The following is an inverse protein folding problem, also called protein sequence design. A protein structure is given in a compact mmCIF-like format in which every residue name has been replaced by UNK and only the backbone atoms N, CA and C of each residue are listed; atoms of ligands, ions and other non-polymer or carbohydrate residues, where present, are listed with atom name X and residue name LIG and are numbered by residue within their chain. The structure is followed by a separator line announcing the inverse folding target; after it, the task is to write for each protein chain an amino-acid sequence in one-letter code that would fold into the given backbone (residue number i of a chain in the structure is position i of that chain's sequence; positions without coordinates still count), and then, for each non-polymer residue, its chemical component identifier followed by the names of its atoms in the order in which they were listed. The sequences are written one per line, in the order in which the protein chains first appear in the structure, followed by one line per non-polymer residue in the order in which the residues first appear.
data_IF_481470197819
#
_entry.id   IF_481470197819
#
_cell.length_a   1.000
_cell.length_b   1.000
_cell.length_c   1.000
_cell.angle_alpha   90.00
_cell.angle_beta   90.00
_cell.angle_gamma   90.00
#
_symmetry.space_group_name_H-M   'P 1'
#
loop_
_entity.id
_entity.type
_entity.pdbx_description
1 polymer ?
#
# COMPACT_ATOMS: atom_id res chain seq x y z
N UNK A 1 -4.45 -25.55 -42.33
CA UNK A 1 -3.86 -23.62 -42.29
C UNK A 1 -2.96 -23.79 -43.64
N UNK A 2 -3.74 -22.97 -44.15
CA UNK A 2 -2.72 -22.25 -45.47
C UNK A 2 -1.83 -21.90 -45.08
N UNK A 3 -0.61 -21.78 -45.34
CA UNK A 3 0.37 -20.47 -44.45
C UNK A 3 0.43 -19.32 -45.79
N UNK A 4 0.72 -18.34 -45.15
CA UNK A 4 0.24 -17.00 -45.72
C UNK A 4 1.81 -16.88 -46.82
N UNK A 5 2.21 -17.09 -48.36
CA UNK A 5 3.64 -17.22 -49.00
C UNK A 5 3.52 -16.08 -49.10
N UNK A 6 4.72 -15.03 -48.23
CA UNK A 6 4.54 -13.26 -48.79
C UNK A 6 6.00 -13.75 -49.76
N UNK A 7 6.11 -14.74 -50.04
CA UNK A 7 8.00 -14.59 -51.11
C UNK A 7 7.64 -14.72 -52.58
N UNK A 8 6.36 -14.68 -52.97
CA UNK A 8 6.07 -14.50 -54.69
C UNK A 8 5.22 -13.21 -54.96
N UNK A 9 5.47 -12.35 -55.70
CA UNK A 9 4.62 -11.26 -55.59
C UNK A 9 3.52 -11.48 -56.43
N UNK A 10 2.21 -11.03 -55.93
CA UNK A 10 0.85 -10.67 -56.11
C UNK A 10 0.24 -11.61 -56.54
N UNK A 11 -0.89 -12.12 -55.97
CA UNK A 11 -1.89 -12.90 -56.67
C UNK A 11 -2.93 -11.90 -56.03
N UNK A 12 -4.11 -11.92 -57.21
CA UNK A 12 -4.83 -10.66 -56.81
C UNK A 12 -5.52 -10.77 -55.38
N UNK A 13 -5.87 -12.71 -55.23
CA UNK A 13 -6.16 -13.32 -53.83
C UNK A 13 -5.12 -12.75 -52.74
N UNK A 14 -4.19 -12.65 -53.11
CA UNK A 14 -2.74 -12.36 -51.44
C UNK A 14 -2.85 -10.85 -51.59
N UNK A 15 -3.56 -9.79 -52.24
CA UNK A 15 -4.11 -8.15 -51.83
C UNK A 15 -5.27 -7.99 -51.07
N UNK A 16 -6.05 -9.24 -51.62
CA UNK A 16 -7.26 -9.29 -50.62
C UNK A 16 -7.10 -9.98 -49.09
N UNK A 17 -6.29 -10.78 -48.93
CA UNK A 17 -5.74 -11.69 -48.07
C UNK A 17 -5.38 -10.52 -46.92
N UNK A 18 -4.36 -9.68 -47.40
CA UNK A 18 -3.72 -8.60 -47.22
C UNK A 18 -4.82 -7.55 -46.01
N UNK A 19 -6.05 -6.94 -47.41
CA UNK A 19 -6.66 -6.04 -46.85
C UNK A 19 -7.73 -6.65 -45.63
N UNK A 20 -7.99 -8.03 -45.95
CA UNK A 20 -8.56 -8.74 -44.66
C UNK A 20 -7.96 -8.74 -43.35
N UNK A 21 -6.28 -9.10 -43.52
CA UNK A 21 -5.64 -8.99 -42.16
C UNK A 21 -5.45 -7.58 -42.02
N UNK A 22 -5.43 -6.72 -42.24
CA UNK A 22 -5.21 -5.32 -42.15
C UNK A 22 -6.55 -4.95 -41.38
N UNK A 23 -7.23 -5.10 -41.90
CA UNK A 23 -9.24 -4.96 -41.46
C UNK A 23 -9.15 -5.44 -39.79
N UNK A 24 -8.53 -7.02 -40.07
CA UNK A 24 -8.55 -8.40 -38.45
C UNK A 24 -7.83 -7.06 -37.17
N UNK A 25 -6.66 -6.72 -37.98
CA UNK A 25 -5.64 -6.11 -37.15
C UNK A 25 -6.35 -4.60 -36.46
N UNK A 26 -6.89 -3.95 -37.24
CA UNK A 26 -7.26 -2.91 -37.14
C UNK A 26 -8.91 -3.07 -35.75
N UNK A 27 -9.90 -4.00 -36.30
CA UNK A 27 -10.67 -4.62 -35.33
C UNK A 27 -10.27 -5.40 -33.81
N UNK A 28 -9.27 -5.85 -34.23
CA UNK A 28 -8.47 -6.22 -32.97
C UNK A 28 -8.03 -5.18 -31.75
N UNK A 29 -7.48 -4.14 -32.09
CA UNK A 29 -6.63 -3.30 -32.02
C UNK A 29 -7.43 -2.13 -31.27
N UNK A 30 -8.89 -2.19 -31.81
CA UNK A 30 -10.15 -1.40 -31.09
C UNK A 30 -10.37 -1.86 -30.25
N UNK A 31 -10.91 -3.10 -30.44
CA UNK A 31 -11.51 -3.99 -29.03
C UNK A 31 -10.54 -3.92 -27.68
N UNK A 32 -8.67 -4.44 -27.82
CA UNK A 32 -8.06 -4.48 -26.59
C UNK A 32 -8.19 -2.41 -26.21
N UNK A 33 -7.86 -1.68 -27.01
CA UNK A 33 -8.46 -0.32 -26.78
C UNK A 33 -9.38 -0.24 -26.06
N UNK A 34 -10.44 -0.46 -26.52
CA UNK A 34 -11.61 -0.22 -25.36
C UNK A 34 -11.87 -0.88 -24.49
N UNK A 35 -11.04 -1.67 -24.16
CA UNK A 35 -11.12 -2.71 -22.78
C UNK A 35 -10.19 -1.90 -21.87
N UNK A 36 -9.04 -0.92 -22.61
CA UNK A 36 -8.21 -0.11 -21.30
C UNK A 36 -8.55 0.88 -21.32
N UNK A 37 -9.21 1.66 -22.69
CA UNK A 37 -9.29 3.40 -22.35
C UNK A 37 -11.35 3.50 -21.55
N UNK A 38 -10.90 4.64 -21.01
CA UNK A 38 -11.72 5.13 -19.91
C UNK A 38 -13.09 4.86 -20.60
N UNK A 39 -13.25 5.85 -21.78
CA UNK A 39 -14.31 6.26 -22.70
C UNK A 39 -13.49 6.74 -23.95
N UNK A 40 -14.10 5.41 -24.91
CA UNK A 40 -13.12 5.32 -26.39
C UNK A 40 -13.64 6.56 -27.41
N UNK A 41 -14.64 7.57 -26.79
CA UNK A 41 -14.96 8.49 -27.87
C UNK A 41 -14.16 9.83 -26.84
N UNK A 42 -13.32 9.69 -25.91
CA UNK A 42 -12.31 10.93 -25.66
C UNK A 42 -10.75 10.40 -26.50
N UNK A 43 -10.19 11.43 -26.71
CA UNK A 43 -8.98 11.71 -27.18
C UNK A 43 -7.99 11.41 -25.97
N UNK A 44 -7.18 10.62 -25.79
CA UNK A 44 -6.03 10.11 -25.34
C UNK A 44 -4.29 10.44 -25.13
N UNK A 45 -3.80 11.21 -24.34
CA UNK A 45 -2.32 10.99 -24.92
C UNK A 45 -1.54 9.59 -24.36
N UNK A 46 -0.95 8.98 -24.92
CA UNK A 46 -0.88 7.62 -24.61
C UNK A 46 0.60 7.96 -23.90
N UNK A 47 2.02 8.32 -24.67
CA UNK A 47 3.17 8.59 -23.99
C UNK A 47 3.75 9.85 -24.51
N UNK A 48 4.53 10.69 -24.07
CA UNK A 48 5.19 11.76 -24.83
C UNK A 48 4.47 13.41 -24.76
N UNK A 49 3.98 13.84 -25.89
CA UNK A 49 3.48 14.96 -26.02
C UNK A 49 3.44 16.20 -25.24
N UNK A 50 4.53 16.23 -24.62
CA UNK A 50 4.86 17.45 -23.41
C UNK A 50 4.68 18.64 -24.10
N UNK A 51 4.25 19.79 -23.87
CA UNK A 51 3.81 21.03 -24.41
C UNK A 51 4.35 21.64 -23.14
N UNK A 52 5.91 22.76 -24.03
CA UNK A 52 6.03 23.36 -22.57
C UNK A 52 6.58 25.08 -23.89
N UNK A 53 6.55 25.64 -22.85
CA UNK A 53 6.69 27.34 -23.04
C UNK A 53 7.92 27.36 -23.12
N UNK A 54 9.15 27.75 -23.97
CA UNK A 54 10.23 28.28 -23.94
C UNK A 54 10.11 30.12 -24.43
N UNK A 55 9.86 31.20 -23.12
CA UNK A 55 9.75 32.65 -23.22
C UNK A 55 10.94 32.90 -23.68
N UNK A 56 12.10 32.59 -23.16
CA UNK A 56 13.13 32.99 -23.54
C UNK A 56 13.60 32.67 -25.26
N UNK A 57 13.18 31.45 -25.75
CA UNK A 57 13.14 31.90 -27.52
C UNK A 57 11.95 31.81 -27.74
N UNK A 58 11.10 32.30 -27.51
CA UNK A 58 9.27 32.63 -27.87
C UNK A 58 8.53 31.75 -28.52
N UNK A 59 8.93 30.18 -28.01
CA UNK A 59 8.35 29.38 -28.82
C UNK A 59 8.10 28.18 -28.36
N UNK A 60 6.47 27.46 -28.29
CA UNK A 60 5.95 26.27 -27.86
C UNK A 60 6.58 25.36 -28.62
N UNK A 61 7.37 24.16 -27.29
CA UNK A 61 7.85 22.99 -27.77
C UNK A 61 7.50 22.38 -27.72
N UNK A 62 6.89 20.67 -28.64
CA UNK A 62 6.49 20.11 -27.85
C UNK A 62 7.07 18.60 -27.82
N UNK A 63 7.59 17.56 -27.13
CA UNK A 63 7.89 16.64 -27.17
C UNK A 63 6.91 15.17 -28.05
N UNK A 64 8.27 14.32 -29.04
CA UNK A 64 7.48 13.28 -29.52
C UNK A 64 6.81 12.57 -28.62
N UNK A 65 5.88 11.89 -28.95
CA UNK A 65 5.03 10.64 -28.42
C UNK A 65 3.89 9.89 -29.29
N UNK A 66 2.45 9.74 -28.79
CA UNK A 66 1.45 9.59 -29.43
C UNK A 66 0.58 9.97 -28.85
N UNK A 67 -0.82 9.95 -29.82
CA UNK A 67 -2.12 10.34 -29.08
C UNK A 67 -3.49 9.05 -30.04
N UNK A 68 -4.19 8.76 -29.43
CA UNK A 68 -5.21 7.92 -29.82
C UNK A 68 -6.32 9.37 -29.95
N UNK A 69 -7.25 9.20 -31.00
CA UNK A 69 -8.20 9.89 -31.43
C UNK A 69 -9.06 9.29 -32.80
N UNK A 70 -10.36 9.63 -32.00
CA UNK A 70 -11.11 9.17 -33.06
C UNK A 70 -10.98 7.63 -33.86
N UNK A 71 -10.58 6.50 -32.79
CA UNK A 71 -10.28 5.42 -32.76
C UNK A 71 -8.88 4.86 -33.40
N UNK A 72 -8.39 6.02 -33.83
CA UNK A 72 -6.73 5.83 -34.76
C UNK A 72 -5.54 6.25 -33.96
N UNK A 73 -4.57 6.24 -33.77
CA UNK A 73 -3.21 6.23 -33.46
C UNK A 73 -2.44 6.89 -34.10
N UNK A 74 -2.51 8.00 -33.96
CA UNK A 74 -1.21 8.95 -34.39
C UNK A 74 -0.07 8.91 -33.70
N UNK A 75 1.26 8.98 -33.98
CA UNK A 75 2.34 9.39 -33.80
C UNK A 75 2.61 10.94 -34.02
N UNK A 76 2.69 11.78 -32.98
CA UNK A 76 3.18 13.13 -32.50
C UNK A 76 4.29 13.21 -32.73
N UNK A 77 4.97 14.52 -33.77
CA UNK A 77 6.55 14.72 -33.99
C UNK A 77 7.01 15.17 -33.05
N UNK A 78 7.83 15.69 -33.10
CA UNK A 78 8.71 16.43 -31.91
C UNK A 78 8.88 17.79 -32.43
N UNK A 79 8.25 18.71 -32.18
CA UNK A 79 8.67 20.47 -32.78
C UNK A 79 8.43 21.69 -31.96
N UNK A 80 9.16 22.70 -32.28
CA UNK A 80 8.95 23.83 -32.29
C UNK A 80 8.21 25.08 -32.91
N UNK A 81 7.34 25.83 -32.33
CA UNK A 81 6.85 26.36 -33.39
C UNK A 81 6.65 28.19 -32.53
N UNK A 82 6.60 29.09 -33.10
CA UNK A 82 6.10 30.26 -32.81
C UNK A 82 4.91 30.45 -31.57
N UNK A 83 5.22 31.19 -30.68
CA UNK A 83 4.31 31.62 -30.13
C UNK A 83 3.63 32.51 -30.08
N UNK A 84 2.29 32.26 -30.29
CA UNK A 84 1.29 33.18 -30.61
C UNK A 84 0.69 33.71 -29.76
N UNK A 85 -0.05 35.28 -29.72
CA UNK A 85 -1.03 35.85 -28.15
C UNK A 85 -2.16 35.79 -28.80
N UNK A 86 -3.36 35.21 -27.76
CA UNK A 86 -4.89 35.12 -28.53
C UNK A 86 -4.83 33.89 -28.77
N UNK A 87 -5.96 33.01 -29.29
CA UNK A 87 -6.17 31.64 -30.02
C UNK A 87 -6.13 30.52 -29.21
N UNK A 88 -6.40 29.59 -29.75
CA UNK A 88 -5.90 28.33 -28.74
C UNK A 88 -4.63 27.40 -29.74
N UNK A 89 -4.00 26.18 -29.24
CA UNK A 89 -3.16 25.47 -29.72
C UNK A 89 -3.87 24.19 -29.77
N UNK A 90 -3.99 23.37 -30.63
CA UNK A 90 -4.12 22.09 -31.02
C UNK A 90 -3.26 21.35 -31.83
N UNK A 91 -3.91 20.10 -32.21
CA UNK A 91 -2.81 19.03 -32.62
C UNK A 91 -3.70 18.72 -34.19
N UNK A 92 -2.63 18.87 -35.27
CA UNK A 92 -3.67 18.64 -36.80
C UNK A 92 -3.18 17.22 -37.18
N UNK A 93 -3.96 16.54 -37.52
CA UNK A 93 -4.00 15.19 -38.43
C UNK A 93 -3.11 16.07 -39.80
N UNK A 94 -1.74 15.18 -40.50
CA UNK A 94 -1.34 15.15 -41.53
C UNK A 94 -0.88 14.30 -42.01
N UNK A 95 -0.35 14.48 -43.10
CA UNK A 95 0.37 13.41 -43.95
C UNK A 95 1.92 13.66 -43.67
N UNK A 96 2.80 12.49 -43.38
CA UNK A 96 3.66 12.08 -42.75
C UNK A 96 5.01 12.91 -43.70
N UNK A 97 5.40 13.89 -43.43
CA UNK A 97 6.44 14.36 -44.38
C UNK A 97 7.56 13.84 -44.36
N UNK A 98 7.95 13.02 -43.52
CA UNK A 98 9.37 12.32 -43.07
C UNK A 98 8.63 11.05 -44.35
N UNK A 99 7.46 10.59 -44.53
CA UNK A 99 7.56 9.16 -45.31
C UNK A 99 6.90 9.68 -46.53
N UNK A 100 7.22 10.12 -47.56
CA UNK A 100 6.24 10.62 -48.55
C UNK A 100 6.19 9.45 -49.37
N UNK A 101 4.81 9.39 -49.70
CA UNK A 101 4.64 7.58 -49.87
C UNK A 101 5.30 7.25 -51.26
N UNK A 102 6.00 6.52 -51.04
CA UNK A 102 6.61 5.99 -51.72
C UNK A 102 5.54 5.34 -53.34
N UNK A 103 5.56 5.48 -54.45
CA UNK A 103 4.39 5.49 -55.32
C UNK A 103 4.82 4.02 -55.84
N UNK A 104 3.95 2.43 -55.73
CA UNK A 104 3.76 1.17 -55.80
C UNK A 104 3.56 1.49 -57.05
N UNK A 105 4.57 0.67 -57.94
CA UNK A 105 3.82 0.77 -59.35
C UNK A 105 3.58 -1.03 -59.20
N UNK A 106 2.21 -1.14 -59.63
CA UNK A 106 1.77 -2.64 -59.59
C UNK A 106 2.20 -3.30 -60.76
N UNK A 107 2.70 -4.57 -61.07
CA UNK A 107 3.37 -5.62 -62.64
C UNK A 107 2.25 -4.75 -63.35
N UNK A 108 0.86 -4.70 -63.43
CA UNK A 108 0.16 -4.23 -64.41
C UNK A 108 -0.03 -2.79 -65.08
N UNK A 109 1.11 -1.66 -64.40
CA UNK A 109 1.37 -0.75 -64.70
C UNK A 109 0.77 0.18 -63.99
N UNK A 110 -0.45 0.13 -62.94
CA UNK A 110 -1.24 1.07 -62.45
C UNK A 110 -0.37 1.22 -61.29
N UNK A 111 -0.69 2.69 -60.94
CA UNK A 111 0.03 3.11 -59.99
C UNK A 111 -1.27 3.36 -59.36
N UNK A 112 -0.57 2.96 -57.89
CA UNK A 112 -1.21 3.16 -56.49
C UNK A 112 -0.55 4.23 -55.20
N UNK A 113 -0.68 5.36 -55.41
CA UNK A 113 -0.41 6.11 -53.99
C UNK A 113 -0.60 5.55 -53.02
N UNK A 114 0.17 4.74 -52.32
CA UNK A 114 0.39 4.38 -50.64
C UNK A 114 -0.09 5.29 -49.89
N UNK A 115 -0.96 4.60 -48.88
CA UNK A 115 -0.98 5.42 -47.93
C UNK A 115 -0.69 5.91 -47.19
N UNK A 116 -0.71 7.43 -47.11
CA UNK A 116 0.39 7.95 -46.58
C UNK A 116 0.81 7.28 -45.00
N UNK A 117 1.67 7.32 -44.28
CA UNK A 117 1.26 7.69 -42.72
C UNK A 117 0.69 8.85 -42.42
N UNK A 118 -0.11 8.79 -41.63
CA UNK A 118 -0.77 9.87 -40.90
C UNK A 118 0.15 10.17 -39.59
N UNK A 119 0.64 11.49 -39.13
CA UNK A 119 0.76 11.90 -37.82
C UNK A 119 0.03 13.38 -37.28
N UNK A 120 0.10 13.36 -36.19
CA UNK A 120 -0.05 14.68 -35.37
C UNK A 120 1.02 15.66 -35.16
N UNK A 121 0.82 16.75 -36.02
CA UNK A 121 1.57 17.96 -35.46
C UNK A 121 0.96 19.44 -34.77
N UNK A 122 1.56 19.90 -33.70
CA UNK A 122 0.91 21.13 -33.19
C UNK A 122 0.56 22.06 -33.98
N UNK A 123 0.01 23.09 -33.95
CA UNK A 123 -0.44 24.02 -34.99
C UNK A 123 -1.66 25.12 -33.73
N UNK A 124 -1.67 26.22 -34.55
CA UNK A 124 -2.17 27.64 -34.01
C UNK A 124 -3.09 27.79 -34.69
N UNK A 125 -4.86 27.63 -34.32
CA UNK A 125 -6.16 28.15 -34.36
C UNK A 125 -6.58 26.85 -35.59
N UNK A 126 -5.66 26.36 -36.46
CA UNK A 126 -6.03 25.20 -37.06
C UNK A 126 -5.84 24.21 -37.09
N UNK A 127 -6.35 23.17 -35.86
CA UNK A 127 -6.54 22.19 -35.46
C UNK A 127 -7.77 20.90 -35.53
N UNK A 128 -7.65 19.63 -35.51
CA UNK A 128 -8.27 18.37 -35.51
C UNK A 128 -9.03 18.76 -33.92
N UNK A 129 -8.35 18.54 -33.22
CA UNK A 129 -7.92 18.15 -31.84
C UNK A 129 -7.03 19.42 -31.25
N UNK A 130 -8.11 20.05 -30.07
CA UNK A 130 -8.03 21.53 -29.60
C UNK A 130 -7.01 20.98 -28.04
N UNK A 131 -5.62 20.81 -28.10
CA UNK A 131 -4.89 20.59 -26.69
C UNK A 131 -5.81 20.19 -25.38
N UNK A 132 -6.43 21.43 -25.13
CA UNK A 132 -7.53 21.11 -23.79
C UNK A 132 -8.23 19.84 -23.56
N UNK A 133 -8.51 19.22 -25.17
CA UNK A 133 -9.60 18.16 -24.77
C UNK A 133 -8.83 16.52 -25.16
N UNK A 134 -7.34 16.84 -24.16
CA UNK A 134 -6.72 15.57 -24.52
C UNK A 134 -6.60 15.18 -22.70
N UNK A 135 -7.26 13.95 -22.70
CA UNK A 135 -7.49 13.13 -20.92
C UNK A 135 -5.73 12.43 -20.85
N UNK A 136 -4.56 12.66 -20.46
CA UNK A 136 -3.77 12.53 -19.67
C UNK A 136 -4.12 10.43 -19.51
N UNK A 137 -3.49 9.66 -20.44
CA UNK A 137 -3.70 8.19 -20.58
C UNK A 137 -2.96 7.41 -18.84
N UNK A 138 -3.60 6.84 -18.44
CA UNK A 138 -3.26 6.52 -17.03
C UNK A 138 -3.60 4.43 -16.61
N UNK A 139 -2.40 4.23 -16.79
CA UNK A 139 -2.31 3.35 -16.00
C UNK A 139 -2.75 2.46 -14.81
N UNK A 140 -3.36 3.71 -14.14
CA UNK A 140 -4.25 3.25 -12.67
C UNK A 140 -5.59 2.20 -12.82
N UNK A 141 -6.31 2.54 -13.90
CA UNK A 141 -7.22 1.60 -14.51
C UNK A 141 -6.92 0.06 -14.88
N UNK A 142 -5.62 -0.69 -14.50
CA UNK A 142 -5.43 -1.59 -14.58
C UNK A 142 -5.26 -1.80 -13.29
N UNK A 143 -5.36 -1.34 -12.23
CA UNK A 143 -5.79 -1.64 -11.29
C UNK A 143 -7.18 -1.26 -11.03
N UNK A 144 -7.96 -2.74 -10.86
CA UNK A 144 -9.57 -2.28 -10.95
C UNK A 144 -9.67 -1.49 -9.08
N UNK A 145 -9.79 -0.10 -9.46
CA UNK A 145 -10.78 0.78 -8.38
C UNK A 145 -11.94 -0.63 -7.41
N UNK A 146 -11.72 -0.11 -6.23
CA UNK A 146 -12.61 -1.64 -5.22
C UNK A 146 -13.07 -0.52 -4.29
N UNK A 147 -14.44 -1.15 -3.86
CA UNK A 147 -15.14 -0.68 -2.92
C UNK A 147 -15.75 -1.41 -1.81
N UNK A 148 -15.62 -1.16 -0.71
CA UNK A 148 -15.74 -2.12 0.51
C UNK A 148 -17.16 -1.80 1.27
N UNK A 149 -18.49 -2.35 1.07
CA UNK A 149 -19.18 -2.03 2.26
C UNK A 149 -19.45 -3.52 3.21
N UNK A 150 -18.69 -3.10 4.52
CA UNK A 150 -18.94 -4.32 5.55
C UNK A 150 -18.11 -5.72 4.92
N UNK A 151 -18.99 -6.73 4.71
CA UNK A 151 -18.57 -7.57 4.21
C UNK A 151 -18.27 -8.25 2.62
N UNK A 152 -19.09 -6.61 1.86
CA UNK A 152 -19.16 -6.83 0.49
C UNK A 152 -17.95 -6.08 0.05
N UNK A 153 -17.81 -6.59 -1.23
CA UNK A 153 -16.93 -5.93 -2.12
C UNK A 153 -17.58 -5.58 -3.66
N UNK A 154 -17.27 -4.33 -4.23
CA UNK A 154 -17.51 -4.75 -5.40
C UNK A 154 -16.11 -3.63 -6.43
N UNK A 155 -16.22 -4.21 -7.39
CA UNK A 155 -15.39 -3.03 -8.32
C UNK A 155 -15.78 -2.29 -9.46
N UNK A 156 -14.97 -0.86 -9.92
CA UNK A 156 -15.19 -0.43 -11.18
C UNK A 156 -15.00 -1.15 -12.44
N UNK A 157 -16.09 -0.81 -13.06
CA UNK A 157 -15.41 -1.42 -14.71
C UNK A 157 -14.88 -0.68 -15.27
N UNK A 158 -13.70 -0.82 -16.49
CA UNK A 158 -13.19 0.06 -17.65
C UNK A 158 -14.21 1.35 -17.87
N UNK A 159 -15.70 0.99 -18.18
CA UNK A 159 -16.26 2.02 -18.85
C UNK A 159 -16.34 3.38 -17.46
N UNK A 160 -16.05 2.74 -16.06
CA UNK A 160 -16.00 4.11 -14.92
C UNK A 160 -17.66 3.52 -14.39
N UNK A 161 -18.28 2.53 -15.00
CA UNK A 161 -19.46 2.27 -13.97
C UNK A 161 -19.18 1.14 -12.67
N UNK A 162 -19.47 1.05 -11.96
CA UNK A 162 -19.55 0.28 -10.73
C UNK A 162 -19.94 -0.98 -11.00
N UNK A 163 -19.39 -1.91 -10.44
CA UNK A 163 -20.47 -3.43 -10.69
C UNK A 163 -21.26 -3.69 -9.12
N UNK A 164 -21.79 -4.63 -9.21
CA UNK A 164 -22.43 -5.18 -8.30
C UNK A 164 -21.48 -5.17 -6.78
N UNK A 165 -22.15 -5.33 -5.71
CA UNK A 165 -21.85 -5.85 -4.49
C UNK A 165 -21.49 -7.28 -3.93
N UNK A 166 -20.33 -8.17 -4.32
CA UNK A 166 -20.26 -9.11 -3.97
C UNK A 166 -19.80 -9.35 -2.38
N UNK A 167 -20.95 -10.29 -2.12
CA UNK A 167 -21.08 -10.37 -0.27
C UNK A 167 -19.92 -11.67 -0.44
N UNK A 168 -18.76 -11.89 0.25
CA UNK A 168 -17.56 -12.92 0.49
C UNK A 168 -17.90 -13.18 2.37
N UNK A 169 -18.69 -12.82 2.65
CA UNK A 169 -18.94 -13.41 3.70
C UNK A 169 -19.56 -14.70 3.11
N UNK A 170 -19.02 -16.39 3.60
CA UNK A 170 -19.36 -17.79 3.62
C UNK A 170 -20.36 -17.30 5.01
N UNK A 171 -21.72 -18.95 4.75
CA UNK A 171 -22.47 -18.80 5.71
C UNK A 171 -21.55 -19.07 6.98
N UNK A 172 -22.06 -18.32 8.24
CA UNK A 172 -21.42 -18.73 9.45
C UNK A 172 -21.86 -20.09 9.90
N UNK A 173 -21.07 -20.98 10.16
CA UNK A 173 -21.18 -22.42 9.98
C UNK A 173 -21.76 -22.73 11.82
N UNK A 174 -22.66 -23.05 11.75
CA UNK A 174 -23.38 -23.23 12.95
C UNK A 174 -22.02 -23.84 14.17
N UNK A 175 -22.05 -23.64 15.40
CA UNK A 175 -21.27 -24.49 16.46
C UNK A 175 -22.36 -25.47 16.98
N UNK A 176 -21.33 -26.90 16.70
CA UNK A 176 -21.80 -27.65 17.17
C UNK A 176 -21.74 -27.73 18.50
N UNK A 177 -22.79 -28.34 18.97
CA UNK A 177 -23.62 -28.59 20.65
C UNK A 177 -21.97 -29.47 21.45
N UNK A 178 -21.89 -29.13 22.47
CA UNK A 178 -21.06 -29.81 23.19
C UNK A 178 -21.47 -29.98 24.54
N UNK A 179 -21.35 -30.96 25.17
CA UNK A 179 -21.50 -31.77 26.28
C UNK A 179 -20.79 -31.79 27.60
N UNK A 180 -20.81 -31.74 28.41
CA UNK A 180 -19.74 -32.23 29.59
C UNK A 180 -20.32 -33.21 30.75
N UNK A 181 -19.42 -34.17 31.05
CA UNK A 181 -20.05 -35.10 32.38
C UNK A 181 -18.52 -35.41 33.09
N UNK A 182 -18.34 -34.64 34.14
CA UNK A 182 -17.16 -34.58 34.92
C UNK A 182 -16.02 -34.46 34.22
N UNK A 183 -14.78 -35.37 33.80
CA UNK A 183 -13.99 -35.04 33.05
C UNK A 183 -13.88 -35.66 31.52
N UNK A 184 -15.01 -35.93 30.86
CA UNK A 184 -15.91 -36.18 29.90
C UNK A 184 -16.71 -35.49 28.75
N UNK A 185 -16.18 -35.10 27.72
CA UNK A 185 -16.47 -34.54 26.83
C UNK A 185 -17.33 -35.06 25.46
N UNK A 186 -17.95 -34.69 24.87
CA UNK A 186 -18.76 -35.14 23.91
C UNK A 186 -19.17 -33.67 22.86
N UNK A 187 -19.31 -34.44 21.33
CA UNK A 187 -19.96 -33.31 21.00
C UNK A 187 -21.20 -33.86 20.01
N UNK A 188 -22.49 -32.93 19.26
CA UNK A 188 -22.99 -33.28 18.72
C UNK A 188 -22.71 -33.15 17.34
N UNK A 189 -23.29 -34.41 16.27
CA UNK A 189 -22.68 -34.35 14.86
C UNK A 189 -23.68 -33.49 13.97
N UNK A 190 -23.08 -33.24 13.04
CA UNK A 190 -23.74 -32.40 12.07
C UNK A 190 -25.62 -33.28 11.95
N UNK A 191 -26.02 -34.25 12.05
CA UNK A 191 -27.21 -35.04 11.93
C UNK A 191 -28.07 -34.90 13.27
N UNK A 192 -27.30 -34.18 14.09
CA UNK A 192 -27.71 -33.76 15.40
C UNK A 192 -27.83 -34.92 16.43
N UNK A 193 -27.25 -36.07 15.83
CA UNK A 193 -26.97 -37.00 16.95
C UNK A 193 -25.83 -37.05 17.65
N UNK A 194 -25.53 -37.39 18.76
CA UNK A 194 -24.33 -37.10 20.00
C UNK A 194 -23.15 -38.19 19.78
N UNK A 195 -22.12 -37.79 19.49
CA UNK A 195 -20.67 -38.67 19.49
C UNK A 195 -20.66 -39.26 21.14
N UNK A 196 -19.61 -40.27 20.64
CA UNK A 196 -19.48 -40.95 22.30
C UNK A 196 -18.74 -39.80 23.13
N UNK A 197 -18.96 -39.96 24.59
CA UNK A 197 -17.80 -39.44 25.55
C UNK A 197 -16.51 -39.72 25.84
N UNK A 198 -15.77 -38.36 25.32
CA UNK A 198 -14.51 -38.94 25.64
C UNK A 198 -13.42 -38.66 27.07
N UNK A 199 -12.92 -39.61 27.36
CA UNK A 199 -12.45 -38.95 28.77
C UNK A 199 -10.90 -38.42 28.79
N UNK A 200 -10.95 -36.74 29.32
CA UNK A 200 -9.65 -36.21 29.38
C UNK A 200 -9.06 -36.00 30.16
N UNK A 201 -9.39 -36.99 31.52
CA UNK A 201 -8.65 -37.36 32.51
C UNK A 201 -7.10 -38.25 32.13
N UNK A 202 -6.21 -37.38 32.03
CA UNK A 202 -5.22 -38.34 32.50
C UNK A 202 -4.99 -39.44 33.59
N UNK A 203 -3.85 -40.40 33.39
CA UNK A 203 -3.60 -41.02 34.51
C UNK A 203 -3.24 -39.98 35.67
N UNK A 204 -3.26 -40.04 37.24
CA UNK A 204 -3.00 -39.26 38.18
C UNK A 204 -1.71 -39.74 38.30
N UNK A 205 -0.53 -39.34 38.67
CA UNK A 205 0.79 -39.09 38.54
C UNK A 205 0.67 -39.56 39.89
N UNK A 206 1.96 -40.48 40.29
CA UNK A 206 2.08 -41.12 42.07
C UNK A 206 2.85 -39.74 42.56
N UNK A 207 2.59 -39.60 43.56
CA UNK A 207 3.12 -38.90 44.29
C UNK A 207 4.46 -39.44 44.41
N UNK A 208 5.86 -38.53 44.52
CA UNK A 208 7.02 -38.69 44.49
C UNK A 208 7.35 -39.28 46.08
N UNK A 209 8.53 -40.35 46.51
CA UNK A 209 9.03 -40.46 47.68
C UNK A 209 9.97 -39.85 47.98
N UNK A 210 9.31 -39.38 49.04
CA UNK A 210 10.90 -38.40 49.73
C UNK A 210 11.17 -38.97 51.23
N UNK A 211 12.38 -38.24 51.74
CA UNK A 211 13.02 -38.60 52.43
C UNK A 211 13.43 -37.46 53.34
N UNK A 212 13.69 -37.22 54.60
CA UNK A 212 14.53 -36.15 55.07
C UNK A 212 16.00 -36.76 55.84
N UNK A 213 16.94 -35.69 55.72
CA UNK A 213 17.66 -35.55 56.86
C UNK A 213 18.18 -34.78 57.50
N UNK A 214 17.92 -34.26 58.77
CA UNK A 214 18.31 -33.36 59.25
C UNK A 214 17.19 -32.17 58.63
N UNK A 215 17.43 -31.02 58.00
CA UNK A 215 17.27 -30.09 57.42
C UNK A 215 16.70 -29.94 56.16
N UNK A 216 17.53 -31.15 55.59
CA UNK A 216 17.55 -31.56 53.77
C UNK A 216 16.64 -32.48 53.58
N UNK A 217 15.97 -31.93 52.54
CA UNK A 217 15.19 -32.39 51.60
C UNK A 217 15.03 -33.41 50.51
N UNK A 218 15.04 -34.65 49.52
CA UNK A 218 15.26 -35.40 48.45
C UNK A 218 14.17 -35.88 47.72
N UNK A 219 14.07 -36.37 46.86
CA UNK A 219 12.90 -36.79 46.33
C UNK A 219 13.58 -37.82 45.49
N UNK A 220 12.42 -39.23 45.02
CA UNK A 220 12.47 -40.26 44.61
C UNK A 220 12.41 -39.72 43.39
N UNK A 221 13.01 -39.66 41.63
CA UNK A 221 12.99 -39.63 40.54
C UNK A 221 12.50 -40.68 40.04
N UNK A 222 11.72 -40.34 38.78
CA UNK A 222 10.56 -41.53 37.99
C UNK A 222 11.97 -42.85 37.56
N UNK A 223 13.06 -42.67 37.26
CA UNK A 223 13.74 -43.54 37.41
C UNK A 223 14.01 -44.88 38.68
N UNK A 224 13.37 -43.99 39.82
CA UNK A 224 13.73 -45.12 41.51
C UNK A 224 14.55 -44.74 41.66
N UNK A 225 15.59 -43.70 41.36
CA UNK A 225 16.98 -43.36 41.95
C UNK A 225 16.36 -42.24 42.56
N UNK A 226 17.27 -41.77 43.97
CA UNK A 226 16.80 -41.25 44.79
C UNK A 226 17.64 -39.42 43.91
N UNK A 227 17.29 -38.25 44.09
CA UNK A 227 18.03 -37.25 43.66
C UNK A 227 19.13 -36.30 44.52
N UNK A 228 19.26 -35.52 44.45
CA UNK A 228 20.62 -35.08 46.26
C UNK A 228 19.43 -34.15 47.00
N UNK A 229 20.10 -34.15 47.73
CA UNK A 229 19.38 -33.25 49.14
C UNK A 229 18.99 -31.60 48.91
N UNK A 230 18.38 -31.03 48.90
CA UNK A 230 17.95 -30.16 49.43
C UNK A 230 18.19 -29.23 50.37
N UNK A 231 19.45 -28.74 51.05
CA UNK A 231 19.53 -28.02 52.55
C UNK A 231 17.99 -26.89 52.36
N UNK A 232 17.47 -27.04 53.12
CA UNK A 232 15.94 -25.89 53.65
C UNK A 232 16.89 -25.38 54.32
N UNK A 233 17.94 -25.70 55.09
CA UNK A 233 18.63 -24.54 56.16
C UNK A 233 18.54 -23.05 55.40
N UNK A 234 17.66 -21.84 55.50
CA UNK A 234 18.14 -20.44 55.04
C UNK A 234 19.19 -20.07 55.87
N UNK A 235 20.09 -19.20 55.18
CA UNK A 235 21.12 -18.76 55.92
C UNK A 235 20.76 -17.37 57.69
N UNK A 236 21.17 -18.07 58.38
CA UNK A 236 20.90 -17.32 59.28
C UNK A 236 21.04 -15.82 59.04
N UNK A 237 19.65 -14.80 59.10
CA UNK A 237 19.46 -14.07 58.70
C UNK A 237 20.37 -12.97 59.91
N UNK A 238 20.97 -11.54 59.29
CA UNK A 238 21.97 -11.27 59.62
C UNK A 238 21.31 -10.45 60.67
N UNK A 239 22.03 -9.97 62.16
CA UNK A 239 21.62 -9.27 63.65
C UNK A 239 21.52 -7.47 62.67
N UNK A 240 19.71 -8.14 62.74
CA UNK A 240 19.71 -6.05 62.81
C UNK A 240 20.21 -4.89 63.30
N UNK A 241 20.84 -3.62 62.91
CA UNK A 241 21.34 -3.22 63.45
C UNK A 241 20.60 -2.39 64.80
N UNK A 242 21.28 -1.99 65.56
CA UNK A 242 20.51 -1.38 67.05
C UNK A 242 20.16 -0.04 66.33
N UNK A 243 18.95 0.57 66.13
CA UNK A 243 18.31 1.63 65.40
C UNK A 243 18.83 3.19 66.48
N UNK A 244 19.86 2.78 66.29
CA UNK A 244 20.67 4.27 66.49
C UNK A 244 21.03 5.06 65.57
N UNK A 245 20.46 5.52 64.14
CA UNK A 245 21.07 6.19 63.58
C UNK A 245 19.90 7.07 63.12
N UNK A 246 19.54 7.66 64.03
CA UNK A 246 18.69 9.07 63.53
C UNK A 246 18.68 9.86 64.04
N UNK A 247 20.43 10.45 64.61
CA UNK A 247 20.53 12.29 64.68
C UNK A 247 20.92 12.66 63.14
N UNK A 248 20.20 13.69 62.61
CA UNK A 248 20.07 14.87 61.81
C UNK A 248 21.41 15.33 62.02
N UNK A 249 22.48 15.60 61.38
CA UNK A 249 23.86 16.13 61.93
C UNK A 249 24.34 17.57 62.24
N UNK A 250 23.45 17.77 60.75
CA UNK A 250 23.64 19.26 60.47
C UNK A 250 22.44 20.15 59.64
N UNK A 251 21.95 21.40 60.10
CA UNK A 251 20.82 22.16 59.89
C UNK A 251 21.16 23.31 59.49
N UNK A 252 21.12 24.08 58.09
CA UNK A 252 21.62 25.53 58.30
C UNK A 252 20.71 26.12 57.44
N UNK A 253 20.41 27.31 57.88
CA UNK A 253 19.18 28.16 57.59
C UNK A 253 19.94 29.38 56.37
N UNK A 254 19.49 29.24 55.39
CA UNK A 254 20.01 30.17 54.39
C UNK A 254 18.49 31.44 54.09
N UNK A 255 18.89 32.64 54.46
CA UNK A 255 18.00 33.95 54.43
C UNK A 255 18.58 34.36 52.92
N UNK A 256 18.33 34.38 51.83
CA UNK A 256 18.70 35.33 50.72
C UNK A 256 17.63 36.54 50.90
N UNK A 257 17.89 37.80 50.76
CA UNK A 257 17.33 38.88 50.73
C UNK A 257 17.07 39.05 48.94
N UNK A 258 15.78 39.00 49.04
CA UNK A 258 14.72 39.54 48.01
C UNK A 258 14.69 40.90 47.61
N UNK A 259 15.27 41.40 46.30
CA UNK A 259 15.31 42.53 45.74
C UNK A 259 14.55 42.52 44.95
N UNK A 260 13.09 42.76 45.17
CA UNK A 260 11.75 43.10 43.99
C UNK A 260 10.58 43.55 44.93
N UNK A 261 10.02 44.93 44.76
CA UNK A 261 9.83 45.44 45.55
C UNK A 261 8.02 44.80 45.36
N UNK A 262 7.15 44.30 45.20
CA UNK A 262 5.98 43.82 45.82
C UNK A 262 4.99 42.79 46.36
N UNK A 263 5.72 42.46 47.93
CA UNK A 263 4.98 41.94 49.07
C UNK A 263 6.11 41.08 49.47
N UNK A 264 6.60 41.11 50.78
CA UNK A 264 7.79 40.78 51.57
C UNK A 264 7.23 39.44 52.16
N UNK A 265 7.49 38.47 51.28
CA UNK A 265 7.35 37.13 51.86
C UNK A 265 8.73 36.84 51.68
N UNK A 266 9.45 36.86 53.45
CA UNK A 266 10.42 35.89 53.31
C UNK A 266 10.19 34.51 53.02
N UNK A 267 10.96 33.86 52.04
CA UNK A 267 11.48 32.35 52.10
C UNK A 267 12.05 32.00 52.70
N UNK A 268 11.88 31.26 53.56
CA UNK A 268 13.46 30.73 54.42
C UNK A 268 12.97 29.36 54.04
N UNK A 269 14.17 29.04 53.27
CA UNK A 269 13.88 27.77 52.63
C UNK A 269 14.91 26.56 53.99
N UNK A 270 14.93 25.42 54.76
CA UNK A 270 15.73 25.07 54.78
C UNK A 270 16.09 23.93 53.95
N UNK A 271 17.25 23.34 54.02
CA UNK A 271 18.42 22.78 53.37
C UNK A 271 18.79 21.71 53.98
N UNK A 272 18.12 20.59 54.07
CA UNK A 272 18.64 19.25 54.39
C UNK A 272 19.90 18.38 54.34
N UNK A 273 20.88 17.69 54.85
CA UNK A 273 21.57 17.02 54.12
C UNK A 273 21.38 15.58 55.33
N UNK A 274 21.06 15.02 54.13
CA UNK A 274 20.63 13.45 54.77
C UNK A 274 22.11 12.29 55.09
N UNK A 275 22.15 11.78 55.53
CA UNK A 275 23.01 10.51 56.06
C UNK A 275 24.15 9.75 54.87
N UNK A 276 23.28 9.87 53.41
CA UNK A 276 23.26 9.19 52.48
C UNK A 276 24.32 10.52 50.98
N UNK A 277 24.46 11.59 52.12
CA UNK A 277 25.15 12.67 50.77
C UNK A 277 24.03 13.35 50.08
N UNK A 278 22.59 12.90 50.05
CA UNK A 278 21.43 13.62 49.88
C UNK A 278 21.22 14.93 50.28
N UNK A 279 20.83 16.27 49.12
CA UNK A 279 20.69 17.54 50.29
C UNK A 279 18.99 17.16 49.23
N UNK A 280 17.83 17.94 50.16
CA UNK A 280 16.80 17.88 50.47
C UNK A 280 16.38 19.55 51.08
N UNK A 281 15.40 20.04 50.15
CA UNK A 281 15.11 21.37 50.36
C UNK A 281 13.66 21.52 51.29
N UNK A 282 13.55 22.29 51.99
CA UNK A 282 12.33 21.87 52.50
C UNK A 282 11.75 23.82 52.51
N UNK A 283 10.78 23.80 51.23
CA UNK A 283 9.97 25.23 51.68
C UNK A 283 9.17 25.39 53.04
N UNK A 284 9.61 26.61 53.64
CA UNK A 284 8.55 27.07 54.77
C UNK A 284 7.57 27.90 54.31
N UNK A 285 6.43 27.41 54.12
CA UNK A 285 5.43 28.38 53.73
C UNK A 285 4.85 29.12 55.10
N UNK A 286 5.15 30.13 55.80
CA UNK A 286 4.96 31.16 57.13
C UNK A 286 3.67 31.66 56.47
N UNK A 287 2.60 31.01 57.13
CA UNK A 287 1.44 31.76 57.24
C UNK A 287 1.01 32.60 58.54
N UNK A 288 1.62 33.65 58.00
CA UNK A 288 0.79 35.18 58.76
C UNK A 288 -0.83 35.33 58.89
N UNK A 289 -1.76 34.56 59.48
CA UNK A 289 -3.26 34.80 59.10
C UNK A 289 -3.53 36.79 59.25
#
# INVERSE_FOLDING_TARGET
MKKLGIENGGHLASNDDLMHLEKKTTDIVEVIFRSMLKNPQVSYKLYGCTVSEDVAEGTLKVTEGAIFHQKEFYLVTAQSIPLQTGGAYGFKITDNPNAPGTKVIYASGSEVTPHQDQVMILTYEDFDLAGASLEQFSFKHLTPSHEWSGTQLRFEFPSGNWGPFVDLKGPKGDRLAHEWSGTQLRFQNQNGAWGPFVNLQGPQGNTPSHEWSGTQLRFQNSDGNWGPFADLKGQKGDKGDDGKDNDITFIKAISAPSTSYIFPRQLTILEVQFPDGAIGYIPTTYQAG
#
